data_IF_973135105197
#
_entry.id   IF_973135105197
#
_cell.length_a   1.000
_cell.length_b   1.000
_cell.length_c   1.000
_cell.angle_alpha   90.00
_cell.angle_beta   90.00
_cell.angle_gamma   90.00
#
_symmetry.space_group_name_H-M   'P 1'
#
loop_
_entity.id
_entity.type
_entity.pdbx_description
1 polymer ?
#
# COMPACT_ATOMS: atom_id res chain seq x y z
N UNK A 1 -12.12 1.97 -6.24
CA UNK A 1 -11.57 0.26 -6.54
C UNK A 1 -10.39 0.15 -6.88
N UNK A 2 -9.11 -0.59 -5.90
CA UNK A 2 -8.40 -0.52 -6.37
C UNK A 2 -7.90 -1.56 -7.68
N UNK A 3 -7.89 -1.31 -8.77
CA UNK A 3 -7.95 -1.98 -10.11
C UNK A 3 -6.46 -3.15 -10.46
N UNK A 4 -7.11 -4.21 -9.90
CA UNK A 4 -5.71 -5.19 -10.27
C UNK A 4 -4.70 -5.09 -11.73
N UNK A 5 -5.39 -4.47 -12.83
CA UNK A 5 -5.25 -4.24 -14.11
C UNK A 5 -4.03 -3.03 -14.04
N UNK A 6 -4.57 -2.14 -12.98
CA UNK A 6 -3.25 -1.40 -12.61
C UNK A 6 -1.83 -1.34 -12.26
N UNK A 7 -1.83 -2.74 -11.25
CA UNK A 7 -1.11 -3.49 -11.22
C UNK A 7 0.17 -4.26 -12.15
N UNK A 8 1.41 -3.59 -12.50
CA UNK A 8 1.92 -4.51 -13.48
C UNK A 8 2.58 -5.90 -13.19
N UNK A 9 1.94 -6.39 -13.14
CA UNK A 9 2.34 -7.80 -12.06
C UNK A 9 3.75 -8.63 -13.03
N UNK A 10 3.91 -8.45 -14.29
CA UNK A 10 5.05 -8.75 -15.00
C UNK A 10 6.62 -7.39 -14.32
N UNK A 11 6.03 -6.90 -14.65
CA UNK A 11 6.73 -5.57 -13.91
C UNK A 11 7.44 -5.89 -12.63
N UNK A 12 6.61 -6.64 -11.67
CA UNK A 12 6.94 -6.39 -10.40
C UNK A 12 8.36 -7.08 -9.67
N UNK A 13 8.71 -8.05 -10.36
CA UNK A 13 9.88 -9.32 -11.10
C UNK A 13 11.19 -8.08 -11.00
N UNK A 14 10.58 -7.07 -11.62
CA UNK A 14 12.35 -5.87 -11.25
C UNK A 14 12.48 -5.31 -10.31
N UNK A 15 11.01 -4.05 -10.35
CA UNK A 15 11.12 -3.50 -9.14
C UNK A 15 9.77 -3.33 -8.71
N UNK A 16 9.70 -2.47 -7.40
CA UNK A 16 8.56 -2.42 -6.62
C UNK A 16 7.58 -1.32 -6.51
N UNK A 17 6.42 -2.00 -6.79
CA UNK A 17 5.00 -1.27 -7.15
C UNK A 17 4.37 -0.34 -6.09
N UNK A 18 4.47 0.90 -5.73
CA UNK A 18 3.22 1.42 -5.30
C UNK A 18 2.36 2.21 -5.69
N UNK A 19 1.45 2.12 -4.70
CA UNK A 19 0.42 3.28 -5.41
C UNK A 19 -0.49 3.90 -3.89
N UNK A 20 -1.92 4.33 -4.21
CA UNK A 20 -2.34 4.84 -3.14
C UNK A 20 -4.13 5.16 -3.23
N UNK A 21 -4.74 5.20 -2.53
CA UNK A 21 -6.26 4.53 -2.38
C UNK A 21 -7.01 5.52 -0.96
N UNK A 22 -7.49 6.68 -0.95
CA UNK A 22 -8.39 7.38 -0.23
C UNK A 22 -7.50 7.73 0.90
N UNK A 23 -5.98 7.92 1.47
CA UNK A 23 -5.59 8.00 2.32
C UNK A 23 -4.99 6.84 2.89
N UNK A 24 -4.82 5.82 2.19
CA UNK A 24 -4.16 4.45 2.14
C UNK A 24 -3.30 4.58 1.11
N UNK A 25 -1.88 3.80 1.97
CA UNK A 25 -0.62 3.83 0.80
C UNK A 25 -0.29 2.22 0.62
N UNK A 26 -0.33 1.89 -0.34
CA UNK A 26 0.45 0.31 -0.56
C UNK A 26 1.59 0.55 -1.81
N UNK A 27 2.31 -1.09 -1.16
CA UNK A 27 3.18 -1.00 -1.73
C UNK A 27 3.64 -2.56 -1.91
N UNK A 28 3.86 -3.23 -3.03
CA UNK A 28 4.13 -4.39 -3.18
C UNK A 28 5.58 -4.50 -3.35
N UNK A 29 6.19 -5.23 -3.00
CA UNK A 29 7.82 -5.74 -3.02
C UNK A 29 7.99 -7.06 -3.62
N UNK A 30 8.30 -7.80 -4.57
CA UNK A 30 8.82 -9.11 -4.77
C UNK A 30 10.01 -9.98 -3.91
N UNK A 31 9.67 -11.25 -3.28
CA UNK A 31 11.07 -11.71 -2.86
C UNK A 31 12.35 -11.96 -3.28
N UNK A 32 12.99 -12.48 -2.60
CA UNK A 32 14.75 -12.63 -3.75
C UNK A 32 14.53 -13.97 -4.59
N UNK A 33 13.84 -15.08 -3.82
CA UNK A 33 13.27 -15.85 -4.28
C UNK A 33 12.36 -16.02 -5.38
N UNK A 34 11.70 -14.40 -5.96
CA UNK A 34 10.93 -14.27 -7.20
C UNK A 34 9.77 -14.92 -6.55
N UNK A 35 9.20 -15.75 -5.94
CA UNK A 35 8.11 -16.90 -6.39
C UNK A 35 7.36 -15.97 -5.37
N UNK A 36 7.28 -15.38 -4.49
CA UNK A 36 6.22 -14.40 -3.54
C UNK A 36 6.45 -13.28 -3.84
N UNK A 37 5.73 -12.22 -3.32
CA UNK A 37 5.60 -10.71 -2.58
C UNK A 37 4.91 -10.60 -2.03
N UNK A 38 5.22 -9.66 -1.26
CA UNK A 38 5.04 -8.77 -0.10
C UNK A 38 3.74 -7.47 -0.11
N UNK A 39 2.70 -7.79 -0.16
CA UNK A 39 1.82 -6.15 -0.12
C UNK A 39 2.41 -5.49 1.04
N UNK A 40 2.49 -4.53 1.33
CA UNK A 40 3.33 -3.42 2.65
C UNK A 40 1.54 -2.07 2.49
N UNK A 41 0.45 -2.23 3.76
CA UNK A 41 -0.36 -1.00 3.59
C UNK A 41 0.30 0.31 4.60
N UNK A 42 0.16 1.05 4.74
CA UNK A 42 0.67 2.07 5.77
C UNK A 42 -0.27 3.46 5.16
N UNK A 43 -1.01 4.40 6.71
CA UNK A 43 -1.33 5.68 5.97
C UNK A 43 -0.35 6.93 5.83
N UNK A 44 -0.87 7.73 5.05
CA UNK A 44 -0.68 8.95 4.67
C UNK A 44 -0.48 9.75 5.55
N UNK A 45 -0.05 10.74 5.74
CA UNK A 45 1.21 11.35 4.51
C UNK A 45 2.36 10.96 4.56
N UNK A 46 2.93 9.77 5.38
CA UNK A 46 4.37 9.45 5.60
C UNK A 46 4.77 8.45 4.71
N UNK A 47 5.90 8.89 4.13
CA UNK A 47 6.33 7.51 3.32
C UNK A 47 6.65 6.67 3.78
N UNK A 48 6.81 5.20 3.16
CA UNK A 48 7.57 3.96 3.69
C UNK A 48 8.40 3.99 4.59
N UNK A 49 9.83 4.65 4.44
CA UNK A 49 10.71 4.98 5.46
C UNK A 49 10.51 5.34 6.59
N UNK A 50 9.12 6.54 6.36
CA UNK A 50 9.06 7.68 7.43
C UNK A 50 7.95 6.94 8.45
N UNK A 51 6.80 5.83 7.76
CA UNK A 51 6.18 5.42 8.73
C UNK A 51 6.90 4.38 9.79
N UNK A 52 6.10 4.48 11.05
CA UNK A 52 6.57 3.12 12.16
C UNK A 52 6.12 1.87 11.68
N UNK A 53 7.06 1.34 11.85
CA UNK A 53 6.32 -0.12 11.44
C UNK A 53 5.21 -0.91 12.37
N UNK A 54 4.70 -0.38 13.65
CA UNK A 54 3.46 -0.26 14.01
C UNK A 54 2.61 0.28 13.24
N UNK A 55 2.30 0.52 12.47
CA UNK A 55 1.23 1.73 11.46
C UNK A 55 1.70 0.64 9.82
N UNK A 56 2.57 -0.34 9.93
CA UNK A 56 2.47 -1.32 8.84
C UNK A 56 1.63 -2.23 8.54
N UNK A 57 1.15 -2.84 7.78
CA UNK A 57 0.57 -4.11 7.81
C UNK A 57 0.43 -4.84 6.74
N UNK A 58 1.17 -5.93 6.45
CA UNK A 58 1.74 -6.63 5.39
C UNK A 58 1.30 -7.75 5.36
N UNK A 59 1.26 -7.98 4.39
CA UNK A 59 0.53 -10.10 3.86
C UNK A 59 1.62 -9.70 2.76
N UNK A 60 1.92 -11.38 2.88
CA UNK A 60 2.58 -12.37 1.67
C UNK A 60 1.25 -13.14 0.93
N UNK A 61 2.02 -12.98 -0.50
CA UNK A 61 0.97 -14.05 -1.66
C UNK A 61 2.02 -14.56 -2.83
N UNK A 62 1.61 -15.55 -3.16
CA UNK A 62 2.49 -16.09 -3.99
C UNK A 62 1.85 -15.37 -5.41
N UNK A 63 3.13 -15.52 -6.18
CA UNK A 63 2.89 -14.47 -7.39
C UNK A 63 2.72 -15.29 -8.25
N UNK A 64 1.23 -15.50 -8.43
CA UNK A 64 0.62 -16.25 -9.31
C UNK A 64 -0.87 -15.13 -9.62
N UNK A 65 -1.52 -15.69 -10.28
CA UNK A 65 -2.76 -14.77 -10.58
C UNK A 65 -3.83 -14.68 -9.59
N UNK A 66 -4.09 -16.30 -8.99
CA UNK A 66 -4.86 -16.17 -7.53
C UNK A 66 -3.86 -15.27 -6.30
N UNK A 67 -3.09 -15.71 -6.54
CA UNK A 67 -2.27 -14.69 -5.10
C UNK A 67 -2.53 -12.93 -5.51
N UNK A 68 -2.54 -12.08 -6.61
CA UNK A 68 -2.58 -11.40 -6.88
C UNK A 68 -4.24 -11.05 -7.00
N UNK A 69 -5.11 -11.77 -6.97
CA UNK A 69 -6.39 -11.84 -6.49
C UNK A 69 -6.88 -11.35 -5.12
N UNK A 70 -6.31 -12.61 -4.25
CA UNK A 70 -5.98 -12.24 -3.00
C UNK A 70 -5.33 -11.26 -2.32
N UNK A 71 -4.24 -10.46 -2.89
CA UNK A 71 -3.96 -9.68 -2.59
C UNK A 71 -4.64 -8.13 -2.74
N UNK A 72 -4.77 -8.33 -4.07
CA UNK A 72 -6.33 -6.87 -3.72
C UNK A 72 -7.23 -7.29 -3.09
N UNK A 73 -8.20 -7.99 -2.94
CA UNK A 73 -9.27 -8.87 -1.82
C UNK A 73 -8.55 -8.29 -0.59
N UNK A 74 -7.17 -8.60 -0.27
CA UNK A 74 -6.86 -8.02 0.81
C UNK A 74 -6.51 -6.74 1.42
N UNK A 75 -6.10 -5.93 0.31
CA UNK A 75 -6.29 -4.06 0.17
C UNK A 75 -7.45 -3.39 0.50
N UNK A 76 -8.54 -4.72 -0.38
CA UNK A 76 -9.92 -3.89 0.08
C UNK A 76 -10.22 -3.84 1.19
N UNK A 77 -10.45 -4.98 2.39
CA UNK A 77 -10.66 -5.84 3.30
C UNK A 77 -9.85 -5.01 4.32
N UNK A 78 -8.41 -4.67 4.49
CA UNK A 78 -7.96 -3.67 5.15
C UNK A 78 -8.63 -2.25 5.07
N UNK A 79 -8.35 -1.68 3.81
CA UNK A 79 -9.41 -0.20 3.25
C UNK A 79 -10.87 -0.32 4.46
N UNK A 80 -11.42 -1.11 4.07
CA UNK A 80 -12.84 -0.98 4.59
C UNK A 80 -12.48 -1.28 6.04
N UNK A 81 -11.77 -2.09 6.51
CA UNK A 81 -11.72 -2.30 8.21
C UNK A 81 -11.21 -0.90 8.58
N UNK A 82 -10.26 -0.18 8.06
CA UNK A 82 -9.78 0.88 8.78
C UNK A 82 -10.13 1.95 8.05
N UNK A 83 -11.23 2.14 7.68
CA UNK A 83 -11.92 3.37 6.41
C UNK A 83 -11.74 4.54 6.87
N UNK A 84 -11.99 4.36 8.63
CA UNK A 84 -12.07 5.78 9.23
C UNK A 84 -10.25 6.31 9.54
N UNK A 85 -9.41 5.40 9.68
CA UNK A 85 -8.04 5.79 9.54
C UNK A 85 -7.85 6.40 8.46
N UNK A 86 -8.33 5.62 7.35
CA UNK A 86 -7.71 5.92 6.32
C UNK A 86 -8.23 7.52 5.77
N UNK A 87 -9.27 7.82 5.65
CA UNK A 87 -10.33 8.98 5.34
C UNK A 87 -9.44 10.46 6.25
N UNK A 88 -9.22 9.84 7.57
CA UNK A 88 -8.08 10.24 8.48
C UNK A 88 -7.02 11.05 8.31
N UNK A 89 -6.73 10.30 7.48
CA UNK A 89 -5.14 10.17 6.81
C UNK A 89 -4.94 10.93 5.55
N UNK A 90 -6.24 11.52 4.95
CA UNK A 90 -6.49 11.46 3.82
C UNK A 90 -6.97 13.53 4.18
N UNK A 91 -7.62 13.59 5.35
CA UNK A 91 -7.70 14.78 5.30
C UNK A 91 -6.81 15.54 6.18
N UNK A 92 -5.43 15.02 7.00
CA UNK A 92 -4.51 15.30 7.24
C UNK A 92 -3.25 15.38 6.61
N UNK A 93 -3.22 14.99 5.35
CA UNK A 93 -2.61 14.90 4.61
C UNK A 93 -2.10 16.34 3.96
N UNK A 94 -3.65 16.96 3.79
CA UNK A 94 -3.94 18.15 3.09
C UNK A 94 -3.22 19.13 4.13
N UNK A 95 -3.22 18.68 5.50
CA UNK A 95 -3.16 20.09 6.72
C UNK A 95 -1.43 20.03 6.86
N UNK A 96 -0.21 19.02 6.69
CA UNK A 96 0.90 19.30 6.53
C UNK A 96 1.08 19.65 5.17
N UNK A 97 0.96 21.42 4.88
CA UNK A 97 1.25 22.40 4.28
C UNK A 97 2.35 22.95 5.46
N UNK A 98 3.71 22.39 4.90
CA UNK A 98 5.01 23.23 6.08
C UNK A 98 3.93 24.41 6.49
N UNK A 99 4.05 24.96 7.55
CA UNK A 99 4.19 26.57 8.31
C UNK A 99 5.16 26.71 7.94
N UNK A 100 5.98 27.44 6.94
CA UNK A 100 7.01 27.68 6.80
C UNK A 100 7.05 28.68 7.72
N UNK A 101 8.13 28.55 8.93
CA UNK A 101 8.43 29.54 9.97
C UNK A 101 9.24 30.69 9.38
N UNK A 102 8.42 31.91 9.05
CA UNK A 102 8.68 33.36 8.59
C UNK A 102 10.23 33.34 9.83
#
# INVERSE_FOLDING_TARGET
MIDKKLIPVGGLKREPFSGSHGGMRYIFRVDDSKETFTATIYPEPWSFEKTPEEKKEHESFPMSDEGMDSAIEWLYSMYEQKKELWQESSKNAMHIVHKGTV
#
